data_IF_727390698994
#
_entry.id   IF_727390698994
#
_cell.length_a   1.000
_cell.length_b   1.000
_cell.length_c   1.000
_cell.angle_alpha   90.00
_cell.angle_beta   90.00
_cell.angle_gamma   90.00
#
_symmetry.space_group_name_H-M   'P 1'
#
loop_
_entity.id
_entity.type
_entity.pdbx_description
1 polymer ?
#
# COMPACT_ATOMS: atom_id res chain seq x y z
N UNK A 1 4.11 -17.20 5.74
CA UNK A 1 4.30 -16.53 4.50
C UNK A 1 4.36 -15.20 4.43
N UNK A 2 5.11 -14.36 4.70
CA UNK A 2 5.57 -12.36 4.56
C UNK A 2 5.07 -12.41 3.49
N UNK A 3 3.77 -11.26 2.91
CA UNK A 3 3.92 -10.75 1.57
C UNK A 3 4.06 -9.42 1.90
N UNK A 4 4.85 -8.48 1.28
CA UNK A 4 5.68 -7.18 1.34
C UNK A 4 5.33 -6.71 -0.05
N UNK A 5 4.70 -5.74 -0.60
CA UNK A 5 4.59 -4.93 -1.76
C UNK A 5 4.54 -3.55 -1.61
N UNK A 6 5.69 -3.00 -2.64
CA UNK A 6 5.95 -1.59 -3.02
C UNK A 6 5.77 -1.38 -4.18
N UNK A 7 4.47 -0.14 -3.98
CA UNK A 7 3.95 0.02 -5.32
C UNK A 7 4.11 1.38 -5.14
N UNK A 8 5.12 2.02 -6.61
CA UNK A 8 4.57 3.06 -6.85
C UNK A 8 3.11 3.71 -7.45
N UNK A 9 3.27 5.00 -6.84
CA UNK A 9 2.38 5.75 -7.38
C UNK A 9 2.43 7.28 -7.80
N UNK A 10 1.83 7.54 -8.82
CA UNK A 10 2.14 9.06 -9.67
C UNK A 10 0.76 10.49 -9.20
N UNK A 11 -0.07 9.53 -9.00
CA UNK A 11 -1.23 10.71 -8.48
C UNK A 11 -1.80 10.47 -7.34
N UNK A 12 -2.34 11.54 -6.41
CA UNK A 12 -2.71 11.85 -5.00
C UNK A 12 -4.29 10.74 -5.06
N UNK A 13 -4.51 10.59 -6.39
CA UNK A 13 -6.13 9.68 -6.77
C UNK A 13 -5.43 8.49 -6.63
N UNK A 14 -4.25 8.00 -7.07
CA UNK A 14 -3.42 6.88 -7.18
C UNK A 14 -3.62 6.11 -5.90
N UNK A 15 -2.98 7.25 -5.07
CA UNK A 15 -2.31 6.53 -3.66
C UNK A 15 -3.69 6.46 -2.60
N UNK A 16 -4.24 7.35 -2.77
CA UNK A 16 -5.93 7.20 -1.88
C UNK A 16 -6.59 5.72 -2.73
N UNK A 17 -6.27 5.44 -3.67
CA UNK A 17 -7.38 3.99 -4.51
C UNK A 17 -5.97 3.03 -3.51
N UNK A 18 -4.94 3.22 -3.63
CA UNK A 18 -4.17 2.15 -3.50
C UNK A 18 -4.10 1.92 -1.71
N UNK A 19 -4.22 2.69 -1.00
CA UNK A 19 -4.05 2.73 0.16
C UNK A 19 -5.05 2.29 0.48
N UNK A 20 -6.56 2.69 0.12
CA UNK A 20 -7.95 2.01 0.80
C UNK A 20 -8.21 0.61 0.22
N UNK A 21 -7.32 0.19 -0.84
CA UNK A 21 -7.85 -1.10 -1.66
C UNK A 21 -6.83 -2.52 -0.64
N UNK A 22 -5.76 -1.71 -0.48
CA UNK A 22 -5.34 -2.76 0.77
C UNK A 22 -5.58 -2.93 2.37
N UNK A 23 -5.88 -1.86 2.64
CA UNK A 23 -6.16 -1.54 4.27
C UNK A 23 -7.40 -2.29 4.37
N UNK A 24 -8.47 -2.48 3.32
CA UNK A 24 -10.01 -2.93 3.39
C UNK A 24 -9.23 -4.36 3.67
N UNK A 25 -7.96 -4.75 2.85
CA UNK A 25 -7.97 -6.24 3.10
C UNK A 25 -6.64 -6.45 4.37
N UNK A 26 -6.87 -6.20 4.89
CA UNK A 26 -5.98 -6.03 6.33
C UNK A 26 -4.12 -6.22 6.21
N UNK A 27 -3.86 -5.35 5.40
CA UNK A 27 -2.38 -5.23 4.85
C UNK A 27 -2.05 -3.29 5.83
N UNK A 28 -1.08 -3.84 6.61
CA UNK A 28 -0.28 -3.00 7.17
C UNK A 28 0.11 -1.90 5.96
N UNK A 29 0.50 -0.37 6.20
CA UNK A 29 0.34 0.40 5.37
C UNK A 29 1.28 1.60 5.54
N UNK A 30 2.29 1.93 4.73
CA UNK A 30 3.58 3.06 4.55
C UNK A 30 3.42 3.93 3.45
N UNK A 31 2.88 4.69 3.45
CA UNK A 31 3.28 5.93 2.74
C UNK A 31 4.17 6.60 2.25
N UNK A 32 5.47 6.54 1.63
CA UNK A 32 6.10 7.32 1.00
C UNK A 32 6.39 8.22 -0.05
N UNK A 33 6.72 9.46 -0.31
CA UNK A 33 6.84 10.19 -1.29
C UNK A 33 6.59 9.85 -2.57
N UNK A 34 7.00 8.96 -3.43
CA UNK A 34 7.16 8.11 -4.69
C UNK A 34 6.34 6.48 -4.52
N UNK A 35 6.15 5.94 -3.11
CA UNK A 35 5.93 4.80 -3.11
C UNK A 35 5.14 4.22 -1.85
N UNK A 36 4.33 3.41 -2.26
CA UNK A 36 3.61 2.99 -1.18
C UNK A 36 4.09 1.22 -0.55
N UNK A 37 4.49 1.18 0.84
CA UNK A 37 4.63 -0.10 1.48
C UNK A 37 3.50 -0.61 1.89
N UNK A 38 3.17 -1.93 1.21
CA UNK A 38 2.34 -2.90 1.81
C UNK A 38 2.68 -3.79 2.83
N UNK A 39 2.03 -4.44 3.96
CA UNK A 39 2.77 -5.19 4.34
C UNK A 39 1.59 -6.63 5.23
N UNK A 40 1.29 -7.73 4.85
CA UNK A 40 1.06 -8.88 5.54
C UNK A 40 1.29 -9.51 6.08
N UNK A 41 1.58 -9.69 7.18
CA UNK A 41 2.35 -11.06 8.24
C UNK A 41 0.75 -11.77 8.04
N UNK A 42 0.90 -13.03 8.08
CA UNK A 42 -0.33 -14.36 8.43
C UNK A 42 0.02 -14.12 9.84
#
# INVERSE_FOLDING_TARGET
MQRCLLIPYKTFRDRIRIVNYYERRGYYIEVWEEYIYCYRGE
#
